data_IF_296338129631
#
_entry.id   IF_296338129631
#
_cell.length_a   1.000
_cell.length_b   1.000
_cell.length_c   1.000
_cell.angle_alpha   90.00
_cell.angle_beta   90.00
_cell.angle_gamma   90.00
#
_symmetry.space_group_name_H-M   'P 1'
#
loop_
_entity.id
_entity.type
_entity.pdbx_description
1 polymer ?
#
# COMPACT_ATOMS: atom_id res chain seq x y z
N UNK A 1 31.90 5.58 -23.78
CA UNK A 1 31.68 5.02 -22.17
C UNK A 1 29.99 4.81 -22.67
N UNK A 2 29.89 3.79 -22.46
CA UNK A 2 28.88 3.22 -21.74
C UNK A 2 28.24 3.46 -20.14
N UNK A 3 27.70 4.49 -19.54
CA UNK A 3 27.35 4.37 -18.09
C UNK A 3 26.33 3.30 -18.04
N UNK A 4 26.30 2.62 -16.82
CA UNK A 4 25.85 1.82 -16.08
C UNK A 4 24.30 1.89 -16.10
N UNK A 5 23.95 1.03 -16.85
CA UNK A 5 22.58 0.61 -17.50
C UNK A 5 21.51 0.33 -16.46
N UNK A 6 20.78 1.71 -16.01
CA UNK A 6 19.91 1.30 -15.08
C UNK A 6 18.96 0.38 -15.28
N UNK A 7 18.88 -0.74 -14.80
CA UNK A 7 17.52 -1.72 -14.90
C UNK A 7 16.57 -1.04 -15.16
N UNK A 8 15.24 -1.38 -15.86
CA UNK A 8 13.89 -1.08 -15.36
C UNK A 8 13.16 -1.25 -14.30
N UNK A 9 13.47 -2.02 -13.52
CA UNK A 9 13.34 -2.61 -12.18
C UNK A 9 13.27 -1.25 -11.11
N UNK A 10 14.76 -0.51 -11.10
CA UNK A 10 15.69 0.75 -10.61
C UNK A 10 14.80 1.44 -10.51
N UNK A 11 14.18 1.67 -12.02
CA UNK A 11 13.58 3.40 -12.18
C UNK A 11 11.89 2.78 -12.09
N UNK A 12 11.59 1.54 -11.91
CA UNK A 12 9.94 1.38 -11.18
C UNK A 12 10.40 1.69 -9.76
N UNK A 13 11.13 1.16 -8.84
CA UNK A 13 11.51 1.31 -7.42
C UNK A 13 11.59 2.75 -6.93
N UNK A 14 12.47 3.59 -7.79
CA UNK A 14 12.69 5.26 -7.46
C UNK A 14 11.27 5.99 -7.82
N UNK A 15 10.38 5.56 -8.89
CA UNK A 15 9.82 5.95 -8.90
C UNK A 15 8.57 5.70 -7.95
N UNK A 16 7.92 4.77 -7.32
CA UNK A 16 6.99 4.69 -6.80
C UNK A 16 7.60 4.52 -5.05
N UNK A 17 8.83 5.12 -4.84
CA UNK A 17 8.89 5.18 -3.65
C UNK A 17 9.03 6.76 -3.66
N UNK A 18 9.12 7.31 -4.65
CA UNK A 18 8.73 8.82 -4.60
C UNK A 18 6.91 8.80 -4.72
N UNK A 19 6.00 8.14 -5.28
CA UNK A 19 5.28 8.27 -5.38
C UNK A 19 4.22 8.04 -4.15
N UNK A 20 4.90 7.04 -3.13
CA UNK A 20 4.30 7.06 -1.76
C UNK A 20 4.90 7.73 -1.29
N UNK A 21 5.63 8.45 -1.21
CA UNK A 21 6.52 9.53 -0.33
C UNK A 21 5.70 11.02 -0.57
N UNK A 22 4.84 11.26 -1.15
CA UNK A 22 4.67 12.31 -2.22
C UNK A 22 5.53 13.51 -2.70
N UNK A 23 6.28 12.86 -3.02
CA UNK A 23 7.40 13.78 -4.22
C UNK A 23 6.72 14.20 -5.31
N UNK A 24 5.67 12.85 -5.87
CA UNK A 24 4.62 13.59 -6.93
C UNK A 24 2.93 13.63 -6.28
N UNK A 25 2.48 14.26 -6.47
CA UNK A 25 1.63 15.32 -5.79
C UNK A 25 0.56 14.35 -6.83
N UNK A 26 -0.72 14.16 -5.69
CA UNK A 26 -1.98 13.49 -6.19
C UNK A 26 -2.80 14.40 -7.47
N UNK A 27 -2.95 13.36 -8.27
CA UNK A 27 -3.36 14.14 -9.90
C UNK A 27 -2.19 15.09 -10.58
N UNK A 28 -0.61 14.63 -9.99
CA UNK A 28 0.19 14.99 -11.08
C UNK A 28 0.57 13.71 -12.31
N UNK A 29 0.98 14.67 -13.17
CA UNK A 29 0.78 13.98 -14.28
C UNK A 29 2.05 13.32 -14.28
N UNK A 30 2.92 12.12 -14.58
CA UNK A 30 4.35 11.33 -15.09
C UNK A 30 4.00 10.93 -16.56
N UNK A 31 4.98 11.70 -17.19
CA UNK A 31 5.19 10.92 -18.39
C UNK A 31 6.38 10.12 -19.09
N UNK A 32 6.43 9.36 -19.77
CA UNK A 32 7.49 8.57 -20.34
C UNK A 32 8.74 9.64 -20.95
N UNK A 33 8.60 10.89 -21.19
CA UNK A 33 9.63 11.79 -21.48
C UNK A 33 9.94 12.21 -20.49
N UNK A 34 9.36 12.82 -19.25
CA UNK A 34 10.06 13.24 -18.20
C UNK A 34 10.83 11.76 -17.54
N UNK A 35 9.92 10.99 -17.23
CA UNK A 35 10.97 9.72 -16.63
C UNK A 35 12.23 9.86 -17.56
N UNK A 36 12.42 9.46 -19.29
CA UNK A 36 13.45 9.40 -19.70
C UNK A 36 14.52 10.00 -19.63
N UNK A 37 14.20 11.19 -19.64
CA UNK A 37 14.99 12.28 -19.31
C UNK A 37 15.89 12.38 -17.82
N UNK A 38 14.49 12.18 -16.75
CA UNK A 38 15.04 12.15 -15.45
C UNK A 38 16.10 11.29 -15.08
N UNK A 39 15.93 9.93 -15.41
CA UNK A 39 17.16 8.29 -15.36
C UNK A 39 18.09 8.56 -16.60
N UNK A 40 17.73 9.18 -17.57
CA UNK A 40 18.63 9.18 -18.90
C UNK A 40 18.65 7.59 -19.47
N UNK A 41 17.85 7.38 -19.37
CA UNK A 41 17.08 6.27 -20.22
C UNK A 41 16.41 6.00 -21.41
N UNK A 42 16.11 5.36 -22.46
CA UNK A 42 15.58 4.79 -23.47
C UNK A 42 13.70 5.23 -23.23
N UNK A 43 13.03 5.63 -23.85
CA UNK A 43 11.50 6.01 -23.59
C UNK A 43 10.77 4.54 -23.31
N UNK A 44 11.07 3.86 -24.13
CA UNK A 44 10.61 2.24 -24.02
C UNK A 44 10.77 1.45 -22.33
N UNK A 45 11.94 1.80 -21.67
CA UNK A 45 12.46 1.58 -20.32
C UNK A 45 11.59 2.45 -19.62
N UNK A 46 11.64 3.84 -19.67
CA UNK A 46 10.47 4.28 -18.54
C UNK A 46 8.84 3.95 -18.47
N UNK A 47 8.63 3.90 -19.81
CA UNK A 47 7.37 3.18 -20.47
C UNK A 47 6.98 1.63 -19.28
N UNK A 48 8.29 0.81 -19.50
CA UNK A 48 7.92 -0.30 -19.36
C UNK A 48 7.50 -0.38 -17.71
N UNK A 49 8.69 0.65 -16.89
CA UNK A 49 8.32 0.91 -15.25
C UNK A 49 6.84 1.96 -14.73
N UNK A 50 6.51 2.81 -16.08
CA UNK A 50 5.18 3.59 -15.74
C UNK A 50 3.98 2.16 -15.91
N UNK A 51 3.75 1.79 -16.61
CA UNK A 51 3.06 0.31 -17.38
C UNK A 51 2.82 -0.58 -16.16
N UNK A 52 3.86 -1.13 -15.40
CA UNK A 52 4.19 -1.64 -14.18
C UNK A 52 3.66 -1.32 -12.85
N UNK A 53 3.62 0.29 -12.70
CA UNK A 53 2.78 1.05 -11.89
C UNK A 53 1.32 0.90 -12.01
N UNK A 54 1.17 1.54 -13.20
CA UNK A 54 -0.21 1.06 -13.81
C UNK A 54 -0.80 0.02 -13.47
N UNK A 55 -0.46 -1.19 -13.90
CA UNK A 55 -1.14 -2.66 -13.41
C UNK A 55 -1.05 -2.86 -11.85
N UNK A 56 -0.32 -2.05 -10.94
CA UNK A 56 -0.02 -2.12 -9.23
C UNK A 56 -1.03 -0.95 -8.89
N UNK A 57 -1.49 -0.42 -9.76
CA UNK A 57 -2.70 0.39 -9.06
C UNK A 57 -2.08 1.97 -8.53
N UNK A 58 -0.78 2.38 -8.43
CA UNK A 58 0.17 2.94 -8.32
C UNK A 58 -0.41 4.44 -8.48
N UNK A 59 -0.66 4.00 -10.46
CA UNK A 59 -0.19 4.95 -11.09
C UNK A 59 -2.05 4.62 -11.55
N UNK A 60 -2.87 6.05 -12.32
CA UNK A 60 -3.71 5.52 -12.85
C UNK A 60 -3.37 5.95 -14.30
N UNK A 61 -4.16 5.42 -15.73
CA UNK A 61 -3.66 5.72 -17.26
C UNK A 61 -5.13 6.05 -17.66
N UNK A 62 -5.95 7.34 -18.11
CA UNK A 62 -6.85 6.89 -19.22
C UNK A 62 -6.28 6.59 -20.71
N UNK A 63 -7.02 6.22 -21.53
CA UNK A 63 -6.43 5.76 -22.76
C UNK A 63 -6.19 7.12 -23.43
N UNK A 64 -4.96 6.93 -24.19
CA UNK A 64 -4.52 7.94 -24.68
C UNK A 64 -3.88 9.29 -23.98
N UNK A 65 -3.98 9.09 -22.54
CA UNK A 65 -3.24 10.14 -21.77
C UNK A 65 -1.63 9.44 -20.86
N UNK A 66 -1.38 10.94 -20.72
CA UNK A 66 -0.42 10.67 -19.40
C UNK A 66 -0.71 10.01 -18.28
N UNK A 67 0.40 9.00 -17.77
CA UNK A 67 -0.24 8.08 -16.34
C UNK A 67 -0.53 9.55 -15.09
N UNK A 68 -1.43 9.51 -14.50
CA UNK A 68 -1.53 10.27 -13.11
C UNK A 68 -1.44 9.36 -11.81
N UNK A 69 -0.84 10.48 -11.00
CA UNK A 69 -1.09 9.54 -9.61
C UNK A 69 -2.49 10.03 -9.11
N UNK A 70 -3.12 8.71 -8.55
CA UNK A 70 -4.29 8.84 -8.15
C UNK A 70 -4.85 10.06 -7.10
N UNK A 71 -6.25 10.78 -7.33
CA UNK A 71 -6.00 11.52 -6.60
C UNK A 71 -7.94 10.86 -6.08
N UNK A 72 -7.51 10.52 -4.52
CA UNK A 72 -8.54 9.97 -3.71
C UNK A 72 -9.26 10.60 -3.07
N UNK A 73 -10.73 10.26 -2.68
CA UNK A 73 -11.37 11.74 -1.81
C UNK A 73 -11.49 10.76 -0.96
N UNK A 74 -12.41 11.02 0.09
CA UNK A 74 -12.86 10.19 1.41
C UNK A 74 -13.84 9.09 0.90
N UNK A 75 -14.79 9.29 -0.15
CA UNK A 75 -15.71 8.18 -0.16
C UNK A 75 -14.57 7.55 -0.97
N UNK A 76 -13.88 7.25 -1.71
CA UNK A 76 -12.59 6.36 -2.25
C UNK A 76 -11.49 5.38 -1.24
N UNK A 77 -10.86 6.47 -0.30
CA UNK A 77 -10.57 5.53 0.71
C UNK A 77 -11.67 5.09 1.68
N UNK A 78 -12.89 4.94 2.17
CA UNK A 78 -13.83 4.63 2.39
C UNK A 78 -14.16 3.10 1.95
N UNK A 79 -14.66 2.83 0.30
CA UNK A 79 -14.47 2.07 -0.27
C UNK A 79 -14.03 0.79 -0.33
N UNK A 80 -12.51 1.40 -0.46
CA UNK A 80 -11.16 0.63 -0.05
C UNK A 80 -10.83 0.27 0.52
N UNK A 81 -10.92 0.95 1.79
CA UNK A 81 -10.64 0.32 3.23
C UNK A 81 -11.69 -0.72 3.16
N UNK A 82 -12.81 -0.78 3.49
CA UNK A 82 -13.84 -1.45 3.84
C UNK A 82 -13.76 -2.90 2.80
N UNK A 83 -13.78 -2.74 1.30
CA UNK A 83 -13.31 -4.15 0.85
C UNK A 83 -12.14 -4.73 1.29
N UNK A 84 -11.01 -3.86 1.39
CA UNK A 84 -9.85 -4.34 1.93
C UNK A 84 -10.14 -5.23 3.90
N UNK A 85 -11.06 -4.61 4.53
CA UNK A 85 -11.51 -5.15 5.85
C UNK A 85 -12.13 -6.16 6.06
N UNK A 86 -13.23 -6.75 4.80
CA UNK A 86 -13.50 -7.69 4.41
C UNK A 86 -12.72 -8.96 4.16
N UNK A 87 -12.24 -8.97 3.10
CA UNK A 87 -10.74 -9.86 2.91
C UNK A 87 -9.50 -10.32 3.79
N UNK A 88 -9.18 -9.10 4.47
CA UNK A 88 -8.21 -9.19 5.25
C UNK A 88 -8.67 -9.43 6.47
N UNK A 89 -9.81 -9.59 7.22
CA UNK A 89 -10.26 -9.95 8.45
C UNK A 89 -11.08 -11.83 8.28
N UNK A 90 -11.62 -12.11 7.18
CA UNK A 90 -11.80 -13.37 6.96
C UNK A 90 -10.24 -14.13 6.48
N UNK A 91 -9.03 -13.61 5.95
CA UNK A 91 -7.94 -14.55 6.10
C UNK A 91 -7.54 -14.66 7.44
N UNK A 92 -7.33 -13.44 8.68
CA UNK A 92 -6.87 -13.22 9.26
C UNK A 92 -7.49 -14.53 10.27
N UNK A 93 -8.73 -14.67 10.47
CA UNK A 93 -9.80 -15.36 11.24
C UNK A 93 -9.40 -17.09 10.57
N UNK A 94 -9.18 -17.33 9.22
CA UNK A 94 -8.93 -18.33 8.77
C UNK A 94 -7.42 -19.13 9.42
N UNK A 95 -6.76 -17.85 9.18
CA UNK A 95 -5.44 -18.25 9.71
C UNK A 95 -4.63 -18.65 11.36
N UNK A 96 -6.04 -18.03 11.70
CA UNK A 96 -5.94 -18.81 13.30
C UNK A 96 -6.55 -19.97 13.67
N UNK A 97 -7.76 -20.12 12.65
CA UNK A 97 -8.36 -21.39 12.71
C UNK A 97 -7.51 -22.73 12.42
N UNK A 98 -6.83 -22.39 11.48
CA UNK A 98 -5.96 -23.74 10.61
C UNK A 98 -4.12 -23.32 11.79
N UNK A 99 -3.76 -22.68 12.32
CA UNK A 99 -2.50 -22.50 13.18
C UNK A 99 -1.61 -22.33 12.24
N UNK A 100 -2.06 -20.99 11.14
CA UNK A 100 -0.68 -20.81 10.20
C UNK A 100 -0.57 -19.31 10.58
N UNK A 101 0.72 -18.70 10.93
CA UNK A 101 1.47 -17.73 11.52
C UNK A 101 2.42 -17.49 9.91
N UNK A 102 2.10 -17.07 9.35
CA UNK A 102 2.98 -16.28 8.26
C UNK A 102 4.62 -15.60 8.73
N UNK A 103 5.86 -16.33 8.16
CA UNK A 103 7.29 -15.80 8.81
C UNK A 103 7.07 -14.46 8.23
N UNK A 104 6.57 -14.13 6.98
CA UNK A 104 7.06 -12.72 5.93
C UNK A 104 5.90 -11.72 6.97
N UNK A 105 4.87 -12.40 7.41
CA UNK A 105 4.34 -11.21 8.01
C UNK A 105 4.54 -10.47 9.36
N UNK A 106 5.79 -11.63 10.50
CA UNK A 106 6.44 -11.31 11.12
C UNK A 106 7.45 -10.80 11.21
N UNK A 107 7.96 -10.94 9.67
CA UNK A 107 9.50 -10.16 9.18
C UNK A 107 8.64 -8.71 9.49
N UNK A 108 7.89 -8.30 8.18
CA UNK A 108 7.34 -6.91 7.90
C UNK A 108 7.19 -6.40 9.10
N UNK A 109 6.56 -6.81 10.34
CA UNK A 109 6.50 -5.98 11.16
C UNK A 109 6.83 -5.30 11.87
N UNK A 110 8.35 -6.80 12.22
CA UNK A 110 9.43 -6.40 12.59
C UNK A 110 10.30 -4.63 11.98
N UNK A 111 10.26 -5.28 10.65
CA UNK A 111 11.17 -3.72 9.91
C UNK A 111 9.86 -2.61 9.72
N UNK A 112 8.87 -2.55 10.44
CA UNK A 112 7.68 -1.01 10.61
C UNK A 112 8.66 -0.75 11.75
N UNK A 113 8.87 -1.37 12.96
CA UNK A 113 9.47 -0.86 14.20
C UNK A 113 10.83 -0.26 14.14
N UNK A 114 11.30 -0.56 12.83
CA UNK A 114 13.04 -0.27 12.83
C UNK A 114 12.92 0.84 11.04
N UNK A 115 11.63 1.18 10.81
CA UNK A 115 11.81 2.25 9.80
C UNK A 115 11.14 3.25 9.72
N UNK A 116 11.47 5.05 9.22
CA UNK A 116 11.23 6.01 9.45
C UNK A 116 9.92 6.21 8.15
N UNK A 117 10.28 5.24 7.07
CA UNK A 117 8.58 5.00 6.13
C UNK A 117 8.56 4.07 6.34
N UNK A 118 7.27 3.53 7.13
CA UNK A 118 6.74 2.36 7.43
C UNK A 118 5.99 1.68 6.12
N UNK A 119 5.07 2.88 5.30
CA UNK A 119 4.22 2.43 4.44
C UNK A 119 4.42 1.03 3.60
N UNK A 120 5.40 0.55 2.80
CA UNK A 120 5.72 -0.26 2.32
C UNK A 120 5.74 -1.54 3.10
N UNK A 121 6.60 -1.56 4.16
CA UNK A 121 6.32 -2.56 5.35
C UNK A 121 4.98 -2.95 5.92
N UNK A 122 4.10 -2.09 5.90
CA UNK A 122 2.72 -1.85 6.13
C UNK A 122 2.14 -3.09 5.29
N UNK A 123 2.08 -2.74 3.90
CA UNK A 123 1.87 -3.19 2.69
C UNK A 123 2.23 -4.62 2.39
N UNK A 124 3.59 -5.09 2.98
CA UNK A 124 3.82 -6.33 2.92
C UNK A 124 3.61 -7.21 3.92
N UNK A 125 2.88 -6.43 5.47
CA UNK A 125 2.72 -7.27 6.50
C UNK A 125 1.23 -7.54 5.81
N UNK A 126 0.24 -7.04 5.09
CA UNK A 126 -0.94 -7.24 4.94
C UNK A 126 -1.26 -8.37 3.94
N UNK A 127 -0.32 -7.86 2.70
CA UNK A 127 -0.20 -9.40 1.76
C UNK A 127 0.28 -10.28 2.15
N UNK A 128 1.57 -10.26 3.18
CA UNK A 128 1.77 -11.60 3.80
C UNK A 128 0.51 -12.47 4.65
N UNK A 129 -0.26 -11.75 5.14
CA UNK A 129 -1.46 -12.30 5.69
C UNK A 129 -2.30 -13.31 4.97
N UNK A 130 -2.76 -12.63 3.76
CA UNK A 130 -3.47 -13.19 2.62
C UNK A 130 -2.72 -13.87 1.99
N UNK A 131 -1.49 -13.74 1.50
CA UNK A 131 -0.71 -14.87 1.15
C UNK A 131 -0.50 -16.28 1.90
N UNK A 132 -0.43 -15.84 3.08
CA UNK A 132 -0.62 -17.26 4.01
C UNK A 132 -1.45 -18.09 4.05
N UNK A 133 -2.51 -17.86 2.97
CA UNK A 133 -3.94 -18.94 2.63
C UNK A 133 -3.65 -19.65 1.52
N UNK A 134 -4.13 -20.70 1.31
CA UNK A 134 -3.74 -21.49 0.17
C UNK A 134 -4.75 -21.19 -0.93
N UNK A 135 -5.01 -19.70 -1.22
CA UNK A 135 -5.85 -19.29 -2.32
C UNK A 135 -5.25 -18.25 -3.08
N UNK A 136 -4.50 -18.75 -4.57
CA UNK A 136 -4.22 -17.86 -5.41
C UNK A 136 -4.82 -16.43 -5.73
N UNK A 137 -5.97 -16.79 -5.87
CA UNK A 137 -7.47 -16.14 -6.40
C UNK A 137 -7.48 -15.17 -5.56
N UNK A 138 -7.57 -15.48 -4.14
CA UNK A 138 -7.51 -14.44 -2.88
C UNK A 138 -6.57 -13.35 -3.01
N UNK A 139 -5.06 -14.07 -2.75
CA UNK A 139 -3.87 -13.02 -2.79
C UNK A 139 -3.94 -12.38 -4.03
N UNK A 140 -4.36 -12.56 -5.55
CA UNK A 140 -4.48 -11.89 -6.56
C UNK A 140 -5.98 -10.74 -6.55
N UNK A 141 -6.44 -10.97 -6.13
CA UNK A 141 -7.97 -9.88 -5.46
C UNK A 141 -7.63 -8.76 -4.61
N UNK A 142 -6.61 -9.53 -3.78
CA UNK A 142 -6.08 -8.27 -2.05
C UNK A 142 -5.13 -7.61 -3.06
N UNK A 143 -4.11 -8.19 -3.89
CA UNK A 143 -2.44 -7.39 -4.69
C UNK A 143 -3.73 -6.41 -5.43
N UNK A 144 -4.89 -6.40 -6.00
CA UNK A 144 -5.11 -5.40 -7.07
C UNK A 144 -5.83 -4.18 -6.45
N UNK A 145 -6.22 -4.12 -4.90
CA UNK A 145 -6.50 -3.02 -3.95
C UNK A 145 -5.14 -2.86 -3.37
N UNK A 146 -4.08 -3.16 -3.52
CA UNK A 146 -2.69 -2.92 -2.24
C UNK A 146 -2.03 -1.29 -3.25
N UNK A 147 -2.39 -1.42 -4.35
CA UNK A 147 -1.76 -0.02 -4.96
C UNK A 147 -2.16 0.96 -4.37
N UNK A 148 -3.31 1.30 -4.62
CA UNK A 148 -3.78 2.56 -3.90
C UNK A 148 -4.39 2.43 -2.71
N UNK A 149 -4.53 1.21 -1.79
CA UNK A 149 -3.96 1.28 -0.50
C UNK A 149 -2.96 1.87 0.00
N UNK A 150 -1.84 1.46 -0.64
CA UNK A 150 -0.19 2.13 -0.34
C UNK A 150 0.02 3.71 -0.48
N UNK A 151 -0.44 4.58 -1.20
CA UNK A 151 -0.54 5.65 -1.47
C UNK A 151 -1.54 6.17 0.01
N UNK A 152 -2.89 5.55 0.90
CA UNK A 152 -3.64 6.02 1.67
C UNK A 152 -2.48 6.08 3.02
N UNK A 153 -1.76 4.67 2.70
CA UNK A 153 -0.98 4.84 4.14
C UNK A 153 0.65 5.50 3.62
N UNK A 154 0.50 5.60 2.73
CA UNK A 154 1.77 6.74 2.70
C UNK A 154 1.30 8.24 2.76
N UNK A 155 0.06 8.49 2.76
CA UNK A 155 -0.52 9.65 3.20
C UNK A 155 -0.68 9.85 4.77
N UNK A 156 -1.37 8.62 5.61
CA UNK A 156 -1.14 8.76 6.33
C UNK A 156 -0.03 8.64 7.49
N UNK A 157 0.88 8.13 6.93
CA UNK A 157 2.12 8.62 7.36
C UNK A 157 2.78 9.73 7.11
N UNK A 158 2.99 10.49 5.58
CA UNK A 158 3.34 11.81 5.76
C UNK A 158 2.23 12.87 6.81
N UNK A 159 1.14 12.57 6.68
CA UNK A 159 0.32 13.67 7.61
C UNK A 159 0.45 13.19 9.10
N UNK A 160 1.19 12.60 9.57
CA UNK A 160 1.64 12.04 10.94
C UNK A 160 0.05 11.46 11.87
N UNK A 161 -0.78 10.37 10.70
CA UNK A 161 -2.09 9.89 11.81
C UNK A 161 -1.62 8.72 12.23
N UNK A 162 -0.83 8.03 12.13
CA UNK A 162 -0.26 7.30 12.96
C UNK A 162 1.28 7.01 13.02
N UNK A 163 2.07 6.58 13.99
CA UNK A 163 3.09 6.81 13.95
C UNK A 163 3.63 4.89 13.81
N UNK A 164 4.76 4.80 13.35
CA UNK A 164 5.30 3.42 13.39
C UNK A 164 5.44 2.44 14.96
N UNK A 165 5.45 2.92 15.81
CA UNK A 165 5.21 2.56 17.03
C UNK A 165 3.72 1.74 16.77
N UNK A 166 2.86 2.32 16.71
CA UNK A 166 1.39 1.98 16.89
C UNK A 166 0.88 1.61 15.47
N UNK A 167 1.28 1.34 14.89
CA UNK A 167 0.97 0.49 13.25
C UNK A 167 1.71 -1.03 14.13
N UNK A 168 3.29 -0.85 14.56
CA UNK A 168 3.65 -1.97 14.82
C UNK A 168 3.03 -3.07 16.32
N UNK A 169 3.06 -2.12 16.91
CA UNK A 169 1.87 -2.48 18.15
C UNK A 169 1.00 -3.29 17.80
N UNK A 170 -0.58 -2.48 16.98
CA UNK A 170 -1.73 -3.20 16.24
C UNK A 170 -1.13 -4.53 15.73
N UNK A 171 -0.35 -4.66 14.90
CA UNK A 171 0.10 -5.60 13.89
C UNK A 171 0.27 -7.11 15.32
N UNK A 172 1.06 -6.66 15.88
CA UNK A 172 1.49 -7.58 16.49
C UNK A 172 0.12 -8.12 17.45
N UNK A 173 -0.80 -7.17 17.86
CA UNK A 173 -1.97 -8.10 18.35
C UNK A 173 -2.46 -8.54 17.57
N UNK A 174 -2.41 -8.61 15.94
CA UNK A 174 -2.82 -9.39 15.24
C UNK A 174 -2.50 -10.55 14.98
N UNK A 175 -1.05 -10.71 15.35
CA UNK A 175 -0.08 -11.79 14.95
C UNK A 175 -0.36 -12.82 16.19
N UNK A 176 -0.87 -12.35 17.63
CA UNK A 176 -0.48 -12.96 19.10
C UNK A 176 -2.01 -13.62 18.96
N UNK A 177 -2.97 -12.94 18.07
CA UNK A 177 -4.75 -13.38 18.17
C UNK A 177 -4.63 -14.83 17.08
N UNK A 178 -4.29 -14.28 16.15
CA UNK A 178 -3.59 -15.71 14.97
C UNK A 178 -2.92 -16.91 16.14
N UNK A 179 -1.60 -17.07 16.67
CA UNK A 179 -0.73 -17.67 17.46
C UNK A 179 -1.52 -18.07 17.97
N UNK A 180 -2.58 -17.39 19.21
CA UNK A 180 -3.82 -17.85 19.87
C UNK A 180 -4.38 -19.13 19.28
N UNK A 181 -4.95 -19.01 18.28
CA UNK A 181 -5.84 -19.45 17.36
C UNK A 181 -7.27 -18.83 17.80
N UNK A 182 -7.56 -17.69 18.31
CA UNK A 182 -8.36 -17.03 18.85
C UNK A 182 -8.73 -16.04 17.30
N UNK A 183 -9.68 -17.16 15.85
CA UNK A 183 -10.26 -16.41 15.16
C UNK A 183 -11.11 -15.36 14.77
N UNK A 184 -12.19 -15.14 16.00
CA UNK A 184 -13.03 -14.10 16.70
C UNK A 184 -11.97 -12.66 16.57
N UNK A 185 -10.98 -12.72 17.66
CA UNK A 185 -10.04 -11.69 18.38
C UNK A 185 -9.36 -11.02 17.18
N UNK A 186 -8.32 -12.19 15.89
CA UNK A 186 -7.86 -12.05 15.05
C UNK A 186 -8.90 -11.01 14.14
N UNK A 187 -10.02 -11.38 13.62
CA UNK A 187 -10.72 -10.94 12.86
C UNK A 187 -10.91 -9.43 12.94
N UNK A 188 -11.62 -9.15 14.57
CA UNK A 188 -11.82 -8.12 15.05
C UNK A 188 -10.23 -7.42 15.17
N UNK A 189 -9.09 -7.42 15.63
CA UNK A 189 -8.60 -6.58 15.69
C UNK A 189 -7.90 -5.79 14.06
N UNK A 190 -7.95 -7.24 13.45
CA UNK A 190 -7.56 -6.44 11.57
C UNK A 190 -8.21 -5.51 11.30
N UNK A 191 -9.91 -5.94 11.65
CA UNK A 191 -11.03 -4.97 11.27
C UNK A 191 -10.36 -3.61 12.25
N UNK A 192 -10.11 -3.56 13.42
CA UNK A 192 -10.21 -2.25 13.95
C UNK A 192 -9.07 -1.32 13.57
N UNK A 193 -8.28 -2.20 13.12
CA UNK A 193 -6.81 -1.57 12.71
C UNK A 193 -7.08 -0.81 11.35
N UNK A 194 -7.64 -1.59 10.21
CA UNK A 194 -7.81 -1.28 8.90
C UNK A 194 -8.97 0.09 9.42
N UNK A 195 -10.29 0.16 10.23
CA UNK A 195 -11.00 1.28 10.18
C UNK A 195 -10.53 2.48 10.72
N UNK A 196 -9.27 2.14 11.56
CA UNK A 196 -8.79 3.12 12.29
C UNK A 196 -7.78 3.91 11.34
N UNK A 197 -7.21 3.30 10.61
CA UNK A 197 -6.39 4.24 9.29
C UNK A 197 -7.67 4.59 8.60
N UNK A 198 -8.58 3.96 8.45
CA UNK A 198 -9.51 4.96 7.06
C UNK A 198 -10.17 6.29 7.38
N UNK A 199 -10.87 5.93 8.77
CA UNK A 199 -11.28 7.00 9.60
C UNK A 199 -10.25 8.72 9.08
N UNK A 200 -9.12 8.27 10.12
CA UNK A 200 -7.71 9.00 10.37
C UNK A 200 -8.09 9.72 9.06
N UNK A 201 -7.73 9.05 7.74
CA UNK A 201 -7.49 9.70 6.59
C UNK A 201 -8.45 10.32 5.93
N UNK A 202 -9.56 9.60 5.74
CA UNK A 202 -11.32 10.30 5.46
C UNK A 202 -11.21 11.47 5.85
N UNK A 203 -10.88 11.65 7.51
CA UNK A 203 -10.93 12.83 8.09
C UNK A 203 -9.92 13.89 7.77
N UNK A 204 -8.58 13.51 7.94
CA UNK A 204 -7.84 14.21 7.11
C UNK A 204 -7.98 15.12 6.08
N UNK A 205 -8.36 13.95 4.74
CA UNK A 205 -8.88 14.86 3.56
C UNK A 205 -9.82 15.75 4.05
N UNK A 206 -11.27 15.25 4.66
CA UNK A 206 -12.10 16.42 4.45
C UNK A 206 -12.36 17.39 5.29
N UNK A 207 -10.67 17.81 6.17
CA UNK A 207 -10.23 19.06 6.83
C UNK A 207 -9.74 19.92 5.71
N UNK A 208 -9.01 19.19 4.47
CA UNK A 208 -7.69 20.00 3.95
C UNK A 208 -8.77 20.68 2.69
N UNK A 209 -10.20 19.89 2.28
CA UNK A 209 -10.61 20.72 1.48
C UNK A 209 -11.81 21.86 1.88
N UNK A 210 -12.17 21.98 3.30
CA UNK A 210 -12.75 22.74 4.15
C UNK A 210 -11.83 23.65 4.10
N UNK A 211 -10.65 23.74 4.06
CA UNK A 211 -9.71 24.11 4.59
C UNK A 211 -9.31 25.41 3.23
N UNK A 212 -9.58 24.97 1.88
CA UNK A 212 -9.47 25.24 1.35
C UNK A 212 -10.36 26.13 0.32
N UNK A 213 -11.36 26.57 1.38
CA UNK A 213 -12.41 27.16 0.58
C UNK A 213 -12.66 28.52 1.07
#
# INVERSE_FOLDING_TARGET
MTGPTILPEAIYDELRARIIDQSYAPGESITESAVAERFDVARPTAKMAIERLVAEGILRREAHRAARVPQLDAADVVDLFDNRAIVESAAVAKLATEGILPAAAIAANRAIAASKNFASHDIAFHRALVAGQPSPRLAKLHDALMGEIELCIGQVQAAHLLTAAEVSEQHQGILDAILAGDAARASQLSNEHIAGSRDRLATSINKDIAESI
#
